data_IF_955482237166
#
_entry.id   IF_955482237166
#
_cell.length_a   1.000
_cell.length_b   1.000
_cell.length_c   1.000
_cell.angle_alpha   90.00
_cell.angle_beta   90.00
_cell.angle_gamma   90.00
#
_symmetry.space_group_name_H-M   'P 1'
#
loop_
_entity.id
_entity.type
_entity.pdbx_description
1 polymer ?
#
# COMPACT_ATOMS: atom_id res chain seq x y z
N UNK A 1 -30.83 26.35 26.11
CA UNK A 1 -30.02 26.64 26.68
C UNK A 1 -28.47 25.40 27.31
N UNK A 2 -29.04 24.35 28.01
CA UNK A 2 -28.36 23.14 28.43
C UNK A 2 -28.24 22.17 27.73
N UNK A 3 -29.63 22.15 26.67
CA UNK A 3 -29.60 21.19 25.68
C UNK A 3 -28.74 21.38 24.33
N UNK A 4 -28.23 22.71 24.48
CA UNK A 4 -27.29 22.68 23.12
C UNK A 4 -25.65 22.82 23.49
N UNK A 5 -25.50 23.13 24.77
CA UNK A 5 -24.17 23.02 25.67
C UNK A 5 -24.05 21.45 25.62
N UNK A 6 -25.29 20.63 25.77
CA UNK A 6 -25.16 19.23 25.54
C UNK A 6 -24.99 18.51 24.40
N UNK A 7 -25.70 19.09 23.36
CA UNK A 7 -25.51 18.93 22.31
C UNK A 7 -23.98 19.39 21.66
N UNK A 8 -23.42 20.71 21.66
CA UNK A 8 -21.89 20.65 21.69
C UNK A 8 -20.72 20.29 22.24
N UNK A 9 -21.53 19.22 23.98
CA UNK A 9 -20.52 18.31 24.49
C UNK A 9 -20.44 17.25 23.62
N UNK A 10 -21.97 16.69 23.38
CA UNK A 10 -21.51 15.59 22.57
C UNK A 10 -21.03 15.65 21.05
N UNK A 11 -21.28 16.70 20.16
CA UNK A 11 -20.18 16.84 19.64
C UNK A 11 -19.12 16.98 18.58
N UNK A 12 -18.58 17.38 20.44
CA UNK A 12 -17.01 17.75 20.41
C UNK A 12 -16.32 16.08 21.08
N UNK A 13 -17.15 15.35 21.78
CA UNK A 13 -16.52 14.44 22.08
C UNK A 13 -16.79 13.16 20.80
N UNK A 14 -17.10 13.73 19.48
CA UNK A 14 -17.21 12.98 18.70
C UNK A 14 -16.16 12.78 17.67
N UNK A 15 -15.83 14.28 17.97
CA UNK A 15 -14.49 14.77 17.09
C UNK A 15 -13.67 14.77 17.74
N UNK A 16 -13.60 13.60 18.57
CA UNK A 16 -11.82 13.18 19.00
C UNK A 16 -11.02 12.94 17.52
N UNK A 17 -10.87 13.83 16.66
CA UNK A 17 -9.22 14.12 15.64
C UNK A 17 -8.63 13.41 16.52
N UNK A 18 -7.71 12.16 16.11
CA UNK A 18 -7.03 11.58 16.15
C UNK A 18 -5.12 12.20 16.10
N UNK A 19 -5.06 13.29 16.71
CA UNK A 19 -4.01 13.76 16.31
C UNK A 19 -3.13 15.02 17.21
N UNK A 20 -2.86 14.56 18.42
CA UNK A 20 -2.36 15.08 19.68
C UNK A 20 -0.89 14.89 19.74
N UNK A 21 0.03 15.60 19.57
CA UNK A 21 1.61 15.29 20.02
C UNK A 21 2.54 14.35 19.64
N UNK A 22 2.71 13.43 18.67
CA UNK A 22 2.10 14.06 17.65
C UNK A 22 2.62 13.04 16.46
N UNK A 23 3.09 11.49 16.37
CA UNK A 23 2.97 10.85 15.01
C UNK A 23 3.37 9.32 15.66
N UNK A 24 2.61 8.36 15.63
CA UNK A 24 2.70 6.83 15.89
C UNK A 24 3.67 6.48 14.44
N UNK A 25 3.00 6.91 13.42
CA UNK A 25 3.97 7.31 12.04
C UNK A 25 3.73 7.57 11.00
N UNK A 26 4.63 8.53 10.42
CA UNK A 26 3.93 9.51 8.99
C UNK A 26 5.43 10.01 8.32
N UNK A 27 5.85 8.75 7.73
CA UNK A 27 6.99 9.25 7.45
C UNK A 27 7.43 10.02 5.49
N UNK A 28 7.38 11.57 5.35
CA UNK A 28 8.01 12.09 3.89
C UNK A 28 9.17 12.07 3.92
N UNK A 29 10.57 11.72 3.54
CA UNK A 29 11.68 12.33 3.54
C UNK A 29 11.46 12.54 1.87
N UNK A 30 12.00 13.57 1.87
CA UNK A 30 12.41 14.20 0.28
C UNK A 30 13.68 13.34 -0.09
N UNK A 31 13.56 13.02 -1.73
CA UNK A 31 14.06 12.44 -2.85
C UNK A 31 15.64 11.12 -2.08
N UNK A 32 15.72 10.73 -0.59
CA UNK A 32 16.77 10.03 -0.22
C UNK A 32 15.45 8.80 0.77
N UNK A 33 15.72 7.76 0.76
CA UNK A 33 15.06 7.07 1.53
C UNK A 33 15.72 6.90 3.24
N UNK A 34 15.26 7.70 4.10
CA UNK A 34 15.63 7.89 5.87
C UNK A 34 14.85 6.67 6.05
N UNK A 35 15.64 6.16 7.01
CA UNK A 35 14.90 4.44 7.91
C UNK A 35 13.84 5.24 8.45
N UNK A 36 12.80 5.30 8.66
CA UNK A 36 11.66 5.53 9.50
C UNK A 36 11.91 4.99 10.67
N UNK A 37 11.99 5.28 11.76
CA UNK A 37 11.64 5.19 13.45
C UNK A 37 10.56 4.75 13.60
N UNK A 38 9.84 3.37 13.21
CA UNK A 38 8.92 3.30 13.57
C UNK A 38 8.86 1.72 13.91
N UNK A 39 9.02 1.54 15.57
CA UNK A 39 8.86 0.28 16.08
C UNK A 39 7.67 -0.78 15.37
N UNK A 40 8.49 -2.04 15.12
CA UNK A 40 8.10 -3.22 14.28
C UNK A 40 6.48 -3.48 14.76
N UNK A 41 6.25 -3.23 16.47
CA UNK A 41 4.70 -3.71 16.34
C UNK A 41 3.51 -3.15 15.99
N UNK A 42 3.86 -2.33 16.00
CA UNK A 42 2.47 -0.95 15.41
C UNK A 42 1.83 -1.30 13.53
N UNK A 43 2.59 -1.67 12.68
CA UNK A 43 2.95 -1.58 11.19
C UNK A 43 2.56 -2.83 10.62
N UNK A 44 2.48 -4.11 11.49
CA UNK A 44 2.40 -5.54 10.89
C UNK A 44 0.56 -5.61 11.71
N UNK A 45 0.38 -4.86 12.93
CA UNK A 45 -1.25 -4.84 13.40
C UNK A 45 -1.80 -4.47 12.76
N UNK A 46 -1.50 -3.24 12.47
CA UNK A 46 -2.29 -2.14 11.28
C UNK A 46 -2.72 -2.72 9.88
N UNK A 47 -1.69 -3.41 9.43
CA UNK A 47 -1.80 -3.80 8.11
C UNK A 47 -2.39 -4.97 8.07
N UNK A 48 -2.13 -5.80 8.96
CA UNK A 48 -2.97 -7.45 8.92
C UNK A 48 -4.39 -7.11 9.82
N UNK A 49 -4.02 -6.46 10.47
CA UNK A 49 -5.82 -6.64 11.08
C UNK A 49 -6.67 -5.76 11.11
N UNK A 50 -6.11 -3.99 10.73
CA UNK A 50 -7.12 -3.08 10.79
C UNK A 50 -7.39 -2.65 8.85
N UNK A 51 -6.73 -2.93 8.57
CA UNK A 51 -6.48 -2.52 6.96
C UNK A 51 -6.58 -3.09 5.83
N UNK A 52 -5.85 -4.29 5.87
CA UNK A 52 -5.43 -5.13 4.94
C UNK A 52 -6.33 -5.41 4.48
N UNK A 53 -7.91 -6.03 4.95
CA UNK A 53 -9.38 -6.71 4.25
C UNK A 53 -9.95 -5.33 3.56
N UNK A 54 -9.88 -4.11 3.95
CA UNK A 54 -10.26 -3.41 3.59
C UNK A 54 -10.25 -2.51 2.69
N UNK A 55 -8.64 -2.49 2.02
CA UNK A 55 -7.77 -2.61 1.31
C UNK A 55 -7.91 -3.23 0.00
N UNK A 56 -8.15 -4.50 0.70
CA UNK A 56 -8.35 -5.61 -1.00
C UNK A 56 -9.49 -5.67 -1.31
N UNK A 57 -10.85 -5.37 -0.49
CA UNK A 57 -12.37 -5.03 -0.89
C UNK A 57 -12.12 -3.56 -1.71
N UNK A 58 -11.32 -2.70 -1.23
CA UNK A 58 -11.41 -1.33 -2.26
C UNK A 58 -10.55 -1.39 -3.63
N UNK A 59 -9.66 -1.94 -3.54
CA UNK A 59 -8.69 -2.32 -4.90
C UNK A 59 -9.48 -3.26 -5.84
N UNK A 60 -10.21 -4.02 -5.39
CA UNK A 60 -11.14 -4.98 -6.52
C UNK A 60 -12.39 -4.06 -7.07
N UNK A 61 -12.67 -2.62 -6.47
CA UNK A 61 -13.83 -2.20 -7.19
C UNK A 61 -13.32 -1.52 -8.60
N UNK A 62 -14.30 -0.77 -9.20
CA UNK A 62 -14.72 -0.72 -10.52
C UNK A 62 -13.20 0.64 -10.84
N UNK A 63 -13.46 1.49 -10.06
CA UNK A 63 -12.35 2.44 -9.55
C UNK A 63 -11.45 2.85 -9.72
N UNK A 64 -11.13 1.55 -9.08
CA UNK A 64 -9.57 1.13 -8.25
C UNK A 64 -8.44 0.19 -9.37
N UNK A 65 -9.28 -0.86 -9.69
CA UNK A 65 -8.91 -2.45 -10.61
C UNK A 65 -8.11 -1.66 -11.33
N UNK A 66 -8.41 -0.39 -12.61
CA UNK A 66 -8.16 -0.38 -13.53
C UNK A 66 -7.02 0.75 -13.57
N UNK A 67 -5.94 0.14 -14.03
CA UNK A 67 -4.83 0.96 -14.14
C UNK A 67 -4.32 1.99 -16.08
N UNK A 68 -4.00 2.71 -16.08
CA UNK A 68 -3.67 3.06 -17.35
C UNK A 68 -2.00 2.92 -17.47
N UNK A 69 -1.47 1.92 -18.59
CA UNK A 69 -0.10 1.76 -18.53
C UNK A 69 0.21 2.28 -20.11
N UNK A 70 0.98 2.32 -20.43
CA UNK A 70 1.79 2.68 -21.75
C UNK A 70 2.70 0.83 -22.13
N UNK A 71 2.13 0.30 -22.83
CA UNK A 71 2.96 -1.24 -23.00
C UNK A 71 3.38 -1.27 -24.34
N UNK A 72 3.57 -0.14 -25.13
CA UNK A 72 4.13 -0.36 -26.20
C UNK A 72 5.57 0.85 -26.48
N UNK A 73 5.60 1.25 -24.87
CA UNK A 73 7.10 2.38 -24.96
C UNK A 73 8.36 0.89 -25.21
N UNK A 74 8.96 1.44 -26.19
CA UNK A 74 10.09 0.61 -26.39
C UNK A 74 11.20 1.07 -25.24
N UNK A 75 12.04 -0.48 -24.65
CA UNK A 75 13.19 -0.03 -23.89
C UNK A 75 14.50 0.54 -24.52
N UNK A 76 14.51 1.99 -23.91
CA UNK A 76 15.57 2.74 -24.38
C UNK A 76 16.97 2.07 -24.47
N UNK A 77 17.31 0.87 -23.88
CA UNK A 77 18.25 0.02 -23.93
C UNK A 77 18.98 -0.89 -24.84
N UNK A 78 18.02 -1.78 -25.12
CA UNK A 78 18.19 -2.80 -26.12
C UNK A 78 16.35 -3.15 -26.86
N UNK A 79 16.74 -3.70 -27.66
CA UNK A 79 15.16 -4.28 -28.49
C UNK A 79 14.87 -5.33 -27.25
N UNK A 80 13.91 -5.44 -27.41
CA UNK A 80 12.35 -6.62 -26.43
C UNK A 80 11.58 -6.65 -27.66
N UNK A 81 11.67 -7.93 -28.22
CA UNK A 81 10.82 -9.19 -28.57
C UNK A 81 9.77 -9.87 -27.91
N UNK A 82 9.38 -9.14 -26.62
CA UNK A 82 8.53 -9.42 -25.47
C UNK A 82 8.38 -10.79 -24.97
N UNK A 83 9.48 -11.52 -25.67
CA UNK A 83 9.95 -12.81 -25.15
C UNK A 83 11.66 -13.28 -24.95
N UNK A 84 11.34 -13.77 -24.04
CA UNK A 84 13.25 -14.71 -23.77
C UNK A 84 13.02 -15.80 -23.55
N UNK A 85 13.53 -16.35 -24.98
CA UNK A 85 14.13 -17.83 -25.03
C UNK A 85 15.27 -17.94 -24.38
N UNK A 86 16.33 -17.13 -23.23
CA UNK A 86 17.55 -17.43 -22.62
C UNK A 86 16.89 -17.72 -21.10
N UNK A 87 17.71 -18.67 -20.20
CA UNK A 87 17.69 -18.97 -18.97
C UNK A 87 18.09 -17.87 -17.94
N UNK A 88 18.62 -16.66 -18.77
CA UNK A 88 18.78 -15.47 -18.10
C UNK A 88 17.30 -14.49 -17.64
N UNK A 89 16.01 -15.09 -18.04
CA UNK A 89 15.35 -14.49 -17.56
C UNK A 89 14.50 -15.08 -16.87
N UNK A 90 14.57 -16.12 -16.24
CA UNK A 90 14.17 -16.98 -15.26
C UNK A 90 14.87 -17.66 -14.17
N UNK A 91 14.05 -17.68 -13.18
CA UNK A 91 15.06 -17.75 -11.71
C UNK A 91 15.78 -19.05 -11.99
N UNK A 92 16.70 -19.94 -11.41
CA UNK A 92 17.09 -20.77 -11.11
C UNK A 92 15.94 -21.95 -11.29
N UNK A 93 15.99 -23.18 -11.81
CA UNK A 93 15.29 -24.13 -11.88
C UNK A 93 14.54 -24.58 -10.73
N UNK A 94 13.30 -24.68 -10.57
CA UNK A 94 13.17 -25.33 -9.34
C UNK A 94 13.08 -26.68 -9.62
N UNK A 95 13.28 -27.55 -8.60
CA UNK A 95 12.77 -29.39 -8.67
C UNK A 95 11.67 -29.51 -9.35
N UNK A 96 11.73 -30.80 -9.81
CA UNK A 96 10.67 -31.25 -11.24
C UNK A 96 9.10 -31.32 -10.46
N UNK A 97 8.98 -30.71 -9.32
CA UNK A 97 7.46 -30.75 -8.41
C UNK A 97 7.29 -29.52 -9.27
N UNK A 98 6.95 -28.82 -10.53
CA UNK A 98 6.40 -27.92 -10.75
C UNK A 98 6.04 -28.26 -11.90
N UNK A 99 4.60 -28.42 -12.15
CA UNK A 99 4.02 -28.95 -13.24
C UNK A 99 4.10 -28.42 -14.64
N UNK A 100 4.01 -28.32 -16.14
CA UNK A 100 4.38 -27.10 -16.73
C UNK A 100 2.98 -26.89 -16.78
N UNK A 101 2.35 -25.13 -16.96
CA UNK A 101 1.06 -25.15 -16.92
C UNK A 101 0.50 -24.51 -18.56
#
# INVERSE_FOLDING_TARGET
MWLFFCLVGLLAVSVNGQFLESQPCFCKIGEAVESCRCDEPNIDRLNNVEIYDKLQKLLKKDFFRFYKVNMDKPCPFWPDDRQCGSSQCGIAFCDDEVPAG
#
